data_IF_607197853773
#
_entry.id   IF_607197853773
#
_cell.length_a   1.000
_cell.length_b   1.000
_cell.length_c   1.000
_cell.angle_alpha   90.00
_cell.angle_beta   90.00
_cell.angle_gamma   90.00
#
_symmetry.space_group_name_H-M   'P 1'
#
loop_
_entity.id
_entity.type
_entity.pdbx_description
1 polymer ?
#
# COMPACT_ATOMS: atom_id res chain seq x y z
N UNK A 1 -39.72 -2.65 10.08
CA UNK A 1 -38.61 -2.32 10.56
C UNK A 1 -37.88 -2.07 9.48
N UNK A 2 -37.31 -2.97 8.41
CA UNK A 2 -36.60 -3.17 7.30
C UNK A 2 -36.38 -1.90 6.47
N UNK A 3 -38.11 -1.66 6.01
CA UNK A 3 -38.32 -0.42 5.10
C UNK A 3 -37.59 1.25 5.86
N UNK A 4 -37.81 0.89 7.73
CA UNK A 4 -36.82 2.12 7.80
C UNK A 4 -35.39 2.49 7.88
N UNK A 5 -34.59 1.11 8.04
CA UNK A 5 -33.25 0.84 8.11
C UNK A 5 -33.30 1.00 6.37
N UNK A 6 -33.54 0.91 5.39
CA UNK A 6 -33.40 1.40 3.95
C UNK A 6 -33.46 3.07 3.90
N UNK A 7 -34.12 3.28 4.11
CA UNK A 7 -34.27 4.77 3.76
C UNK A 7 -33.28 5.55 4.78
N UNK A 8 -33.14 5.37 6.43
CA UNK A 8 -31.73 5.81 6.45
C UNK A 8 -30.45 5.19 5.29
N UNK A 9 -30.03 4.24 5.07
CA UNK A 9 -28.62 3.95 4.61
C UNK A 9 -29.11 4.94 3.09
N UNK A 10 -29.91 5.03 2.31
CA UNK A 10 -30.29 6.01 1.64
C UNK A 10 -29.65 7.42 1.35
N UNK A 11 -29.63 7.72 2.50
CA UNK A 11 -28.63 9.11 2.73
C UNK A 11 -27.08 8.95 2.77
N UNK A 12 -26.32 7.62 3.59
CA UNK A 12 -25.15 7.90 3.13
C UNK A 12 -24.75 7.32 1.37
N UNK A 13 -25.87 6.40 0.98
CA UNK A 13 -25.43 5.93 -0.41
C UNK A 13 -26.26 6.96 -1.79
N UNK A 14 -26.60 8.40 -1.41
CA UNK A 14 -27.29 9.01 -2.09
C UNK A 14 -26.31 9.35 -3.23
N UNK A 15 -24.96 9.68 -3.35
CA UNK A 15 -23.98 10.44 -3.99
C UNK A 15 -23.93 8.47 -4.91
N UNK A 16 -24.20 7.34 -4.58
CA UNK A 16 -24.25 6.31 -5.26
C UNK A 16 -25.36 6.43 -6.42
N UNK A 17 -26.26 6.53 -6.01
CA UNK A 17 -27.97 6.63 -6.79
C UNK A 17 -27.63 8.05 -7.58
N UNK A 18 -27.08 8.82 -7.39
CA UNK A 18 -26.56 10.11 -8.18
C UNK A 18 -25.73 9.52 -9.57
N UNK A 19 -24.76 9.21 -8.91
CA UNK A 19 -23.77 8.16 -9.98
C UNK A 19 -24.75 6.86 -10.61
N UNK A 20 -25.00 6.56 -10.25
CA UNK A 20 -26.19 5.19 -11.18
C UNK A 20 -27.25 6.15 -12.33
N UNK A 21 -27.62 7.11 -11.77
CA UNK A 21 -28.50 8.29 -12.38
C UNK A 21 -27.61 8.47 -14.19
N UNK A 22 -26.69 9.35 -13.86
CA UNK A 22 -25.84 9.64 -14.78
C UNK A 22 -25.16 8.35 -15.49
N UNK A 23 -24.76 7.34 -15.08
CA UNK A 23 -24.11 6.39 -15.55
C UNK A 23 -25.20 5.71 -16.25
N UNK A 24 -26.34 4.97 -16.25
CA UNK A 24 -27.33 5.13 -17.30
C UNK A 24 -27.90 5.70 -18.26
N UNK A 25 -27.65 7.10 -18.04
CA UNK A 25 -27.55 7.87 -18.85
C UNK A 25 -26.90 8.36 -20.10
N UNK A 26 -25.42 8.54 -19.43
CA UNK A 26 -24.35 7.98 -20.22
C UNK A 26 -24.32 6.94 -21.24
N UNK A 27 -24.64 6.13 -20.75
CA UNK A 27 -24.55 4.44 -21.60
C UNK A 27 -25.02 4.83 -22.86
N UNK A 28 -26.37 5.09 -22.60
CA UNK A 28 -27.38 4.96 -23.56
C UNK A 28 -26.79 6.10 -24.50
N UNK A 29 -26.14 6.87 -23.86
CA UNK A 29 -25.97 8.07 -25.16
C UNK A 29 -24.73 7.76 -25.73
N UNK A 30 -23.51 7.23 -24.99
CA UNK A 30 -22.73 6.35 -25.64
C UNK A 30 -22.79 5.47 -26.51
N UNK A 31 -23.59 4.58 -25.97
CA UNK A 31 -24.05 3.77 -27.31
C UNK A 31 -24.85 4.55 -28.53
N UNK A 32 -25.47 5.54 -28.62
CA UNK A 32 -26.04 6.36 -29.81
C UNK A 32 -24.70 6.68 -30.39
N UNK A 33 -23.67 7.20 -29.63
CA UNK A 33 -22.65 8.07 -30.41
C UNK A 33 -22.17 6.84 -30.84
N UNK A 34 -21.39 5.54 -30.21
CA UNK A 34 -20.42 5.10 -30.93
C UNK A 34 -21.61 4.06 -32.08
N UNK A 35 -22.84 3.87 -32.24
CA UNK A 35 -23.44 3.25 -33.26
C UNK A 35 -23.63 4.81 -34.53
N UNK A 36 -23.52 5.77 -34.16
CA UNK A 36 -23.75 6.66 -34.98
C UNK A 36 -22.26 7.79 -35.63
N UNK A 37 -21.26 7.50 -34.75
CA UNK A 37 -19.75 8.04 -35.17
C UNK A 37 -18.99 6.77 -36.06
N UNK A 38 -19.13 7.19 -37.19
CA UNK A 38 -18.39 6.20 -38.18
C UNK A 38 -17.60 6.96 -39.36
N UNK A 39 -16.39 6.86 -39.49
CA UNK A 39 -15.35 7.64 -40.51
C UNK A 39 -15.13 8.73 -39.36
N UNK A 40 -15.02 9.37 -38.51
CA UNK A 40 -14.75 10.37 -37.72
C UNK A 40 -16.08 11.76 -38.29
N UNK A 41 -17.19 11.06 -38.82
CA UNK A 41 -18.24 11.99 -38.97
C UNK A 41 -19.62 11.33 -38.06
N UNK A 42 -20.17 12.59 -37.47
CA UNK A 42 -21.57 11.90 -37.05
C UNK A 42 -22.57 12.17 -38.33
N UNK A 43 -23.38 11.07 -38.26
CA UNK A 43 -24.16 10.65 -39.27
C UNK A 43 -25.54 11.73 -39.09
N UNK A 44 -25.99 13.00 -40.17
CA UNK A 44 -27.29 14.03 -39.39
C UNK A 44 -28.33 13.38 -38.67
N UNK A 45 -28.70 11.74 -39.17
CA UNK A 45 -29.45 11.15 -38.46
C UNK A 45 -29.90 10.77 -37.02
N UNK A 46 -28.77 11.33 -36.22
CA UNK A 46 -28.37 11.35 -34.72
C UNK A 46 -29.63 12.38 -34.23
N UNK A 47 -29.81 13.39 -34.61
CA UNK A 47 -30.19 14.54 -34.02
C UNK A 47 -32.03 13.66 -33.93
N UNK A 48 -32.69 13.37 -34.65
CA UNK A 48 -33.92 12.97 -34.47
C UNK A 48 -33.81 11.04 -33.72
N UNK A 49 -32.70 10.70 -33.48
CA UNK A 49 -32.86 9.45 -32.33
C UNK A 49 -32.64 9.77 -31.35
N UNK A 50 -31.91 11.28 -31.07
CA UNK A 50 -31.50 11.66 -29.69
C UNK A 50 -32.96 12.95 -28.82
N UNK A 51 -33.25 13.43 -29.57
CA UNK A 51 -34.88 13.68 -29.54
C UNK A 51 -36.12 12.74 -29.04
N UNK A 52 -35.75 11.55 -29.90
CA UNK A 52 -36.40 10.68 -29.12
C UNK A 52 -36.54 10.02 -28.06
N UNK A 53 -34.95 9.49 -28.23
CA UNK A 53 -33.93 9.24 -26.38
C UNK A 53 -34.88 10.48 -25.50
N UNK A 54 -34.29 11.94 -25.49
CA UNK A 54 -33.97 13.06 -24.93
C UNK A 54 -35.79 12.77 -23.95
N UNK A 55 -37.09 12.54 -25.05
CA UNK A 55 -38.39 11.78 -24.23
C UNK A 55 -38.40 10.98 -23.46
N UNK A 56 -38.01 9.79 -23.36
CA UNK A 56 -37.95 8.37 -23.12
C UNK A 56 -37.03 8.39 -21.94
N UNK A 57 -35.64 9.18 -21.97
CA UNK A 57 -35.26 8.85 -20.85
C UNK A 57 -35.46 9.32 -19.49
N UNK A 58 -35.85 10.50 -19.11
CA UNK A 58 -36.64 11.02 -17.83
C UNK A 58 -37.64 9.30 -17.19
N UNK A 59 -37.97 8.83 -17.83
CA UNK A 59 -38.83 7.68 -17.45
C UNK A 59 -38.08 6.21 -17.30
N UNK A 60 -37.51 6.02 -17.90
CA UNK A 60 -36.43 5.11 -18.04
C UNK A 60 -35.56 5.27 -16.87
N UNK A 61 -34.92 6.23 -16.84
CA UNK A 61 -34.14 6.74 -15.72
C UNK A 61 -34.84 6.16 -13.83
N UNK A 62 -36.05 6.68 -14.29
CA UNK A 62 -37.21 6.38 -13.08
C UNK A 62 -37.13 5.38 -12.42
N UNK A 63 -37.68 4.38 -13.78
CA UNK A 63 -37.86 2.92 -13.59
C UNK A 63 -36.60 1.74 -13.18
N UNK A 64 -35.10 2.40 -13.95
CA UNK A 64 -34.50 1.77 -13.32
C UNK A 64 -34.26 1.98 -11.85
N UNK A 65 -34.01 3.04 -11.48
CA UNK A 65 -33.95 3.65 -9.60
C UNK A 65 -35.13 2.55 -9.22
N UNK A 66 -35.87 2.34 -9.73
CA UNK A 66 -37.11 1.32 -8.65
C UNK A 66 -36.87 -0.10 -8.71
N UNK A 67 -36.30 -0.66 -10.47
CA UNK A 67 -35.92 -1.84 -10.47
C UNK A 67 -34.88 -2.25 -9.48
N UNK A 68 -33.50 -1.30 -9.65
CA UNK A 68 -32.43 -1.08 -8.54
C UNK A 68 -32.73 -1.33 -7.00
N UNK A 69 -34.05 -0.08 -6.79
CA UNK A 69 -34.33 -0.41 -5.05
C UNK A 69 -34.64 -1.95 -4.89
N UNK A 70 -35.81 -2.92 -5.73
CA UNK A 70 -36.35 -3.68 -5.74
C UNK A 70 -35.28 -4.59 -5.52
N UNK A 71 -34.13 -5.00 -5.93
CA UNK A 71 -33.22 -6.36 -6.11
C UNK A 71 -32.69 -5.90 -4.96
N UNK A 72 -32.56 -4.81 -4.40
CA UNK A 72 -31.74 -3.93 -3.04
C UNK A 72 -30.64 -4.01 -3.23
N UNK A 73 -29.92 -3.64 -4.64
CA UNK A 73 -29.10 -3.01 -4.88
C UNK A 73 -27.97 -1.99 -3.95
N UNK A 74 -28.98 -1.07 -3.04
CA UNK A 74 -28.84 -0.08 -2.66
C UNK A 74 -28.40 -0.51 -0.72
N UNK A 75 -28.41 -1.46 -0.67
CA UNK A 75 -28.68 -2.37 0.89
C UNK A 75 -27.47 -3.18 1.19
N UNK A 76 -26.76 -1.88 2.21
CA UNK A 76 -25.18 -2.84 2.10
C UNK A 76 -25.64 -3.80 3.11
N UNK A 77 -25.19 -4.72 2.44
CA UNK A 77 -25.09 -6.45 3.19
C UNK A 77 -23.05 -6.61 3.35
N UNK A 78 -23.03 -6.76 4.36
CA UNK A 78 -21.27 -6.43 5.12
C UNK A 78 -20.70 -7.56 5.15
N UNK A 79 -20.83 -9.03 4.43
CA UNK A 79 -19.71 -9.96 4.67
C UNK A 79 -19.36 -10.86 3.71
N UNK A 80 -20.58 -10.90 2.64
CA UNK A 80 -20.15 -11.82 1.43
C UNK A 80 -20.68 -11.81 0.12
N UNK A 81 -20.83 -10.65 -0.57
CA UNK A 81 -20.96 -10.01 -1.53
C UNK A 81 -20.10 -9.80 -2.67
N UNK A 82 -19.74 -10.21 -2.94
CA UNK A 82 -18.64 -10.86 -4.17
C UNK A 82 -19.96 -11.32 -5.30
N UNK A 83 -20.19 -12.44 -5.20
CA UNK A 83 -20.82 -13.47 -6.30
C UNK A 83 -22.40 -13.03 -6.16
N UNK A 84 -23.08 -13.25 -5.29
CA UNK A 84 -23.97 -12.83 -4.77
C UNK A 84 -24.65 -11.07 -5.40
N UNK A 85 -23.60 -10.31 -4.79
CA UNK A 85 -24.00 -8.81 -5.67
C UNK A 85 -23.83 -8.93 -7.03
N UNK A 86 -22.72 -9.84 -7.62
CA UNK A 86 -23.03 -9.39 -9.31
C UNK A 86 -24.11 -9.95 -9.61
N UNK A 87 -24.74 -11.56 -9.09
CA UNK A 87 -25.94 -11.90 -10.14
C UNK A 87 -26.88 -11.02 -9.43
N UNK A 88 -27.18 -9.96 -8.94
CA UNK A 88 -28.33 -9.30 -8.50
C UNK A 88 -28.02 -8.34 -9.31
N UNK A 89 -26.96 -7.44 -9.76
CA UNK A 89 -26.83 -6.57 -11.25
C UNK A 89 -27.25 -6.94 -12.32
N UNK A 90 -26.49 -8.19 -12.35
CA UNK A 90 -26.82 -8.93 -13.86
C UNK A 90 -28.68 -8.82 -14.39
N UNK A 91 -29.00 -9.31 -12.93
CA UNK A 91 -31.08 -10.12 -12.77
C UNK A 91 -31.23 -8.65 -13.64
N UNK A 92 -31.13 -7.61 -12.32
CA UNK A 92 -31.42 -6.04 -12.49
C UNK A 92 -31.34 -5.80 -13.52
N UNK A 93 -29.84 -6.06 -14.20
CA UNK A 93 -29.65 -5.11 -15.51
C UNK A 93 -30.47 -6.01 -16.70
N UNK A 94 -30.43 -7.13 -16.87
CA UNK A 94 -31.42 -7.72 -17.58
C UNK A 94 -33.15 -7.89 -17.47
N UNK A 95 -33.44 -7.12 -16.60
CA UNK A 95 -35.03 -6.26 -16.01
C UNK A 95 -34.88 -4.88 -16.96
N UNK A 96 -34.07 -4.05 -16.39
CA UNK A 96 -34.15 -3.16 -17.17
C UNK A 96 -33.76 -2.93 -18.74
N UNK A 97 -33.34 -4.38 -19.53
CA UNK A 97 -33.16 -4.29 -20.82
C UNK A 97 -34.36 -4.49 -21.79
N UNK A 98 -35.23 -5.10 -20.93
CA UNK A 98 -36.89 -5.79 -21.09
C UNK A 98 -37.70 -4.31 -21.14
N UNK A 99 -37.35 -3.47 -19.97
CA UNK A 99 -37.89 -2.04 -19.71
C UNK A 99 -37.58 -1.11 -20.65
N UNK A 100 -36.40 -1.09 -21.05
CA UNK A 100 -36.04 -0.42 -22.65
C UNK A 100 -36.44 -0.97 -23.66
N UNK A 101 -36.49 -2.03 -23.98
CA UNK A 101 -37.23 -2.16 -25.33
C UNK A 101 -38.64 -2.28 -25.11
N UNK A 102 -39.35 -2.88 -24.21
CA UNK A 102 -40.73 -2.57 -24.05
C UNK A 102 -41.11 -0.84 -23.97
N UNK A 103 -40.41 -0.06 -23.38
CA UNK A 103 -40.71 1.03 -23.09
C UNK A 103 -40.37 2.17 -24.61
N UNK A 104 -39.29 1.89 -25.67
CA UNK A 104 -39.03 2.61 -26.49
C UNK A 104 -40.13 2.13 -27.87
N UNK A 105 -40.46 0.49 -27.25
CA UNK A 105 -41.81 0.20 -28.37
C UNK A 105 -42.93 0.93 -27.93
N UNK A 106 -43.42 1.26 -27.20
CA UNK A 106 -44.53 1.83 -26.37
C UNK A 106 -44.54 2.96 -27.12
N UNK A 107 -43.69 3.71 -26.27
CA UNK A 107 -43.91 5.63 -26.44
C UNK A 107 -43.34 5.95 -28.06
N UNK A 108 -43.11 5.12 -28.49
CA UNK A 108 -42.57 5.06 -30.42
C UNK A 108 -42.98 4.68 -31.15
N UNK A 109 -44.44 4.14 -30.67
CA UNK A 109 -45.70 3.92 -31.36
C UNK A 109 -45.44 2.68 -32.43
N UNK A 110 -44.75 1.67 -31.97
CA UNK A 110 -44.26 0.32 -32.70
C UNK A 110 -43.70 1.04 -34.36
N UNK A 111 -44.10 2.56 -34.76
CA UNK A 111 -43.85 2.83 -36.05
C UNK A 111 -41.92 3.64 -36.00
N UNK A 112 -41.10 3.74 -35.66
CA UNK A 112 -40.37 4.02 -35.28
C UNK A 112 -39.55 3.39 -34.21
N UNK A 113 -38.79 2.17 -34.94
CA UNK A 113 -37.70 1.35 -34.04
C UNK A 113 -36.15 1.50 -33.78
N UNK A 114 -35.90 1.97 -32.51
CA UNK A 114 -34.66 2.07 -32.50
C UNK A 114 -33.63 1.02 -32.93
N UNK A 115 -32.50 1.20 -33.69
CA UNK A 115 -31.40 -0.08 -33.96
C UNK A 115 -31.23 -1.35 -33.05
N UNK A 116 -31.48 -2.53 -33.27
CA UNK A 116 -31.39 -3.48 -32.37
C UNK A 116 -29.86 -3.44 -31.99
N UNK A 117 -28.84 -2.95 -32.35
CA UNK A 117 -27.31 -2.64 -31.68
C UNK A 117 -27.04 -1.88 -30.89
N UNK A 118 -28.12 -0.85 -31.08
CA UNK A 118 -28.05 0.25 -29.87
C UNK A 118 -28.90 -0.37 -28.59
N UNK A 119 -29.87 -1.45 -28.38
CA UNK A 119 -30.26 -2.20 -27.17
C UNK A 119 -28.93 -2.96 -26.14
N UNK A 120 -28.00 -3.14 -27.68
CA UNK A 120 -26.75 -4.38 -27.22
C UNK A 120 -26.15 -3.64 -26.38
N UNK A 121 -25.54 -2.35 -27.05
CA UNK A 121 -24.54 -1.69 -26.67
C UNK A 121 -25.02 -0.85 -25.37
N UNK A 122 -25.78 -0.15 -25.64
CA UNK A 122 -26.29 0.07 -24.31
C UNK A 122 -26.73 -0.37 -22.97
N UNK A 123 -27.10 -1.51 -23.22
CA UNK A 123 -27.04 -2.80 -21.70
C UNK A 123 -25.89 -3.40 -21.53
N UNK A 124 -24.61 -3.53 -22.09
CA UNK A 124 -23.56 -3.63 -21.82
C UNK A 124 -22.79 -2.59 -21.12
N UNK A 125 -23.23 -1.71 -21.84
CA UNK A 125 -22.05 -0.18 -21.36
C UNK A 125 -23.30 0.24 -19.60
N UNK A 126 -24.55 0.17 -19.82
CA UNK A 126 -25.08 0.43 -18.40
C UNK A 126 -24.51 -1.05 -17.32
N UNK A 127 -23.93 -1.83 -17.67
CA UNK A 127 -24.29 -3.29 -16.70
C UNK A 127 -22.16 -2.49 -16.55
N UNK A 128 -21.24 -2.27 -17.25
CA UNK A 128 -20.04 -2.23 -17.08
C UNK A 128 -20.16 -0.72 -16.39
N UNK A 129 -20.51 0.09 -16.13
CA UNK A 129 -20.68 1.82 -15.72
C UNK A 129 -20.93 1.48 -14.23
N UNK A 130 -22.34 0.85 -13.88
CA UNK A 130 -23.10 0.53 -12.61
C UNK A 130 -22.03 -1.09 -11.81
N UNK A 131 -21.60 -1.90 -12.83
CA UNK A 131 -20.78 -2.56 -12.14
C UNK A 131 -19.41 -2.26 -11.53
N UNK A 132 -18.92 -0.89 -12.51
CA UNK A 132 -17.50 -0.35 -12.25
C UNK A 132 -17.63 0.74 -10.90
N UNK A 133 -18.58 1.44 -10.87
CA UNK A 133 -19.18 2.11 -10.04
C UNK A 133 -19.63 1.71 -8.47
N UNK A 134 -20.28 0.74 -8.63
CA UNK A 134 -20.39 -0.37 -7.27
C UNK A 134 -19.19 -1.28 -6.96
N UNK A 135 -18.64 -1.77 -7.91
CA UNK A 135 -17.49 -2.74 -7.19
C UNK A 135 -16.54 -1.80 -7.20
N UNK A 136 -16.05 -1.16 -7.47
CA UNK A 136 -14.78 -0.05 -7.54
C UNK A 136 -15.15 1.00 -6.10
N UNK A 137 -15.79 1.46 -5.68
CA UNK A 137 -16.56 1.76 -4.45
C UNK A 137 -16.00 0.99 -3.29
N UNK A 138 -17.15 0.05 -3.40
CA UNK A 138 -16.55 -0.81 -2.38
C UNK A 138 -15.51 -1.77 -2.31
N UNK A 139 -14.53 -2.05 -2.93
CA UNK A 139 -13.44 -3.26 -3.48
C UNK A 139 -12.87 -1.54 -1.92
N UNK A 140 -12.46 -0.06 -2.80
CA UNK A 140 -12.23 0.88 -1.66
C UNK A 140 -12.65 1.14 -0.56
N UNK A 141 -13.36 0.92 -0.31
CA UNK A 141 -14.59 0.90 1.24
C UNK A 141 -14.01 -0.55 1.89
N UNK A 142 -13.94 -1.50 1.67
CA UNK A 142 -13.37 -2.75 2.26
C UNK A 142 -12.31 -2.65 2.40
N UNK A 143 -10.84 -2.00 1.46
CA UNK A 143 -9.95 -1.96 1.71
C UNK A 143 -9.47 -0.79 2.82
N UNK A 144 -9.82 0.15 2.66
CA UNK A 144 -10.49 1.11 3.46
C UNK A 144 -10.57 0.95 4.94
N UNK A 145 -11.01 -0.26 4.88
CA UNK A 145 -11.74 -0.76 6.71
C UNK A 145 -10.75 -1.65 7.01
N UNK A 146 -10.32 -2.67 6.12
CA UNK A 146 -9.02 -3.37 6.66
C UNK A 146 -8.08 -3.04 6.53
N UNK A 147 -7.84 -1.79 6.10
CA UNK A 147 -6.34 -0.88 6.97
C UNK A 147 -6.81 -0.51 7.86
N UNK A 148 -7.90 0.54 8.41
CA UNK A 148 -8.34 1.07 9.60
C UNK A 148 -8.57 -0.14 10.65
N UNK A 149 -8.94 -1.38 10.15
CA UNK A 149 -9.17 -2.75 11.54
C UNK A 149 -7.51 -3.07 12.25
N UNK A 150 -7.10 -3.13 10.83
CA UNK A 150 -5.14 -3.24 11.52
C UNK A 150 -4.75 -2.50 12.11
N UNK A 151 -5.04 -0.79 11.82
CA UNK A 151 -4.69 0.26 12.74
C UNK A 151 -5.22 0.06 14.47
N UNK A 152 -6.77 -0.41 14.32
CA UNK A 152 -7.28 -0.47 15.49
C UNK A 152 -6.70 -2.05 16.39
N UNK A 153 -6.95 -3.06 15.73
CA UNK A 153 -6.04 -4.50 16.00
C UNK A 153 -4.12 -4.29 16.46
N UNK A 154 -3.65 -3.26 15.46
CA UNK A 154 -2.62 -3.58 16.15
C UNK A 154 -1.75 -2.96 17.46
N UNK A 155 -1.04 -4.30 17.86
CA UNK A 155 -0.11 -3.87 19.31
C UNK A 155 0.60 -2.60 19.53
N UNK A 156 0.06 -1.88 20.11
CA UNK A 156 1.00 -0.45 20.20
C UNK A 156 2.63 -0.93 20.67
N UNK A 157 3.38 -0.29 19.96
CA UNK A 157 4.80 -0.41 20.56
C UNK A 157 5.85 0.47 20.46
N UNK A 158 6.92 0.67 21.24
CA UNK A 158 7.73 1.77 21.20
C UNK A 158 8.77 1.17 20.66
N UNK A 159 9.52 1.86 19.77
CA UNK A 159 10.83 1.41 19.74
C UNK A 159 11.99 2.46 20.43
N UNK A 160 12.17 1.66 20.65
CA UNK A 160 14.10 2.40 21.82
C UNK A 160 15.24 2.34 20.49
N UNK A 161 15.71 3.38 19.94
CA UNK A 161 16.90 3.85 19.66
C UNK A 161 16.46 4.35 18.45
N UNK A 162 16.97 5.22 17.72
CA UNK A 162 16.83 6.45 16.56
C UNK A 162 17.38 6.40 15.36
N UNK A 163 18.40 5.47 15.65
CA UNK A 163 19.19 4.97 14.06
C UNK A 163 19.14 4.32 13.18
N UNK A 164 19.55 3.60 12.12
CA UNK A 164 18.84 3.04 11.02
C UNK A 164 17.98 1.43 11.17
N UNK A 165 18.92 1.34 12.37
CA UNK A 165 17.96 0.11 13.07
C UNK A 165 16.58 0.67 13.17
N UNK A 166 16.60 1.25 14.31
CA UNK A 166 14.99 1.70 14.50
C UNK A 166 14.49 1.90 13.28
N UNK A 167 15.07 2.77 12.34
CA UNK A 167 14.30 2.56 10.78
C UNK A 167 13.55 1.17 10.09
N UNK A 168 14.58 0.08 10.43
CA UNK A 168 14.18 -1.42 10.13
C UNK A 168 13.05 -1.57 11.15
N UNK A 169 13.41 -1.13 12.54
CA UNK A 169 12.29 -2.07 12.63
C UNK A 169 10.64 -1.33 13.05
N UNK A 170 10.81 -0.26 12.72
CA UNK A 170 9.88 0.57 12.31
C UNK A 170 9.12 -0.17 11.06
N UNK A 171 9.73 -0.29 9.78
CA UNK A 171 9.27 -0.80 8.83
C UNK A 171 9.03 -2.04 9.29
N UNK A 172 9.57 -3.24 9.51
CA UNK A 172 9.49 -4.51 10.11
C UNK A 172 8.25 -4.69 10.57
N UNK A 173 8.19 -3.62 11.51
CA UNK A 173 6.73 -3.82 12.35
C UNK A 173 5.24 -3.48 12.03
N UNK A 174 5.69 -2.06 11.03
CA UNK A 174 4.68 -1.73 9.75
C UNK A 174 3.60 -2.08 8.74
N UNK A 175 5.00 -3.18 8.39
CA UNK A 175 4.78 -3.89 7.42
C UNK A 175 3.93 -5.58 7.51
N UNK A 176 3.87 -5.89 8.62
CA UNK A 176 3.50 -7.28 9.25
C UNK A 176 2.10 -6.74 9.78
N UNK A 177 1.54 -5.53 9.98
CA UNK A 177 0.60 -4.58 10.35
C UNK A 177 0.32 -5.38 11.63
N UNK A 178 1.10 -6.15 12.47
CA UNK A 178 1.03 -6.44 14.05
C UNK A 178 0.97 -5.77 14.45
N UNK A 179 1.98 -4.75 14.70
CA UNK A 179 2.25 -3.62 15.84
C UNK A 179 2.38 -1.80 14.87
N UNK A 180 1.39 -1.44 16.29
CA UNK A 180 1.70 0.06 16.08
C UNK A 180 2.75 1.12 16.51
N UNK A 181 4.06 1.68 15.78
CA UNK A 181 4.82 2.19 16.49
C UNK A 181 4.15 3.48 16.76
N UNK A 182 3.99 3.72 18.08
CA UNK A 182 3.76 5.08 18.41
C UNK A 182 4.62 5.86 18.86
N UNK A 183 5.92 5.72 19.65
CA UNK A 183 7.37 6.37 19.30
C UNK A 183 8.40 6.03 19.68
N UNK A 184 9.35 6.43 19.22
CA UNK A 184 10.71 6.41 19.28
C UNK A 184 11.72 6.59 20.53
N UNK A 185 12.44 6.11 21.36
CA UNK A 185 13.18 6.68 22.54
C UNK A 185 14.35 6.63 22.08
N UNK A 186 14.68 7.93 21.88
CA UNK A 186 16.29 8.54 21.85
C UNK A 186 16.35 9.62 22.87
N UNK A 187 17.04 10.66 23.35
CA UNK A 187 17.44 11.47 24.06
C UNK A 187 18.49 11.97 23.53
N UNK A 188 19.22 11.57 22.41
CA UNK A 188 19.53 12.31 21.65
C UNK A 188 19.58 13.15 20.66
N UNK A 189 17.90 12.92 19.99
CA UNK A 189 16.95 12.92 19.11
C UNK A 189 15.98 13.36 19.66
N UNK A 190 15.27 13.38 20.39
CA UNK A 190 13.94 13.90 21.00
C UNK A 190 13.85 14.86 20.24
N UNK A 191 12.21 15.29 19.90
CA UNK A 191 11.93 16.62 19.22
C UNK A 191 12.05 16.37 17.68
N UNK A 192 12.79 15.14 17.37
CA UNK A 192 12.47 14.98 16.10
C UNK A 192 11.53 13.90 15.58
N UNK A 193 11.33 13.42 14.11
CA UNK A 193 10.47 12.43 13.74
C UNK A 193 11.01 11.78 13.28
N UNK A 194 10.75 10.17 13.11
CA UNK A 194 11.89 8.93 12.57
C UNK A 194 10.64 8.34 11.58
N UNK A 195 10.74 8.70 10.30
CA UNK A 195 9.96 7.87 9.36
C UNK A 195 8.33 8.24 9.64
N UNK A 196 8.12 9.45 10.29
CA UNK A 196 6.53 9.72 10.73
C UNK A 196 6.41 9.49 12.42
N UNK A 197 6.71 8.74 12.90
CA UNK A 197 6.97 8.60 14.34
C UNK A 197 7.47 9.27 15.07
N UNK A 198 6.91 10.42 16.37
CA UNK A 198 7.78 11.21 17.07
C UNK A 198 9.02 10.60 18.19
N UNK A 199 9.72 11.23 18.12
CA UNK A 199 11.22 10.51 19.03
C UNK A 199 11.14 11.45 20.37
N UNK A 200 11.20 11.11 21.16
CA UNK A 200 10.61 11.36 22.74
C UNK A 200 12.22 10.56 23.16
N UNK A 201 12.80 11.79 24.70
CA UNK A 201 13.96 11.39 25.66
C UNK A 201 13.33 10.30 26.64
N UNK A 202 11.91 10.29 27.32
CA UNK A 202 12.00 9.69 28.22
C UNK A 202 11.05 8.27 28.17
N UNK A 203 12.08 7.56 27.93
CA UNK A 203 11.03 5.88 27.55
C UNK A 203 10.41 5.20 28.97
N UNK A 204 10.23 5.86 30.40
CA UNK A 204 9.38 5.73 30.76
C UNK A 204 8.04 6.23 30.51
N UNK A 205 7.75 7.37 30.12
CA UNK A 205 6.52 7.97 29.85
C UNK A 205 5.81 7.43 28.58
N UNK A 206 6.85 7.02 27.39
CA UNK A 206 6.82 6.44 26.35
C UNK A 206 5.99 4.74 26.23
N UNK A 207 6.38 3.98 27.53
CA UNK A 207 6.14 2.59 28.05
C UNK A 207 4.55 2.71 28.35
N UNK A 208 4.07 3.41 29.03
CA UNK A 208 2.68 3.91 30.10
C UNK A 208 1.86 3.46 28.41
N UNK A 209 2.40 4.39 27.58
CA UNK A 209 1.35 4.25 26.10
C UNK A 209 1.59 3.01 25.19
N UNK A 210 2.15 1.97 25.45
CA UNK A 210 2.83 0.89 24.95
C UNK A 210 2.03 0.01 25.57
N UNK A 211 2.07 -1.68 24.56
CA UNK A 211 1.77 -3.02 25.01
C UNK A 211 3.32 -3.88 24.78
N UNK A 212 3.71 -3.46 23.69
CA UNK A 212 5.17 -4.10 23.44
C UNK A 212 6.59 -2.95 23.18
N UNK A 213 7.75 -3.37 23.74
CA UNK A 213 8.88 -2.53 23.75
C UNK A 213 9.92 -3.08 23.03
N UNK A 214 10.58 -2.88 21.99
CA UNK A 214 11.31 -3.34 20.75
C UNK A 214 12.83 -2.52 21.19
N UNK A 215 14.03 -2.98 21.36
CA UNK A 215 15.04 -2.37 21.13
C UNK A 215 15.84 -3.18 20.05
N UNK A 216 16.25 -1.63 19.17
CA UNK A 216 17.00 -1.56 18.07
C UNK A 216 18.11 -0.60 18.16
N UNK A 217 18.86 -0.64 18.85
CA UNK A 217 20.16 0.33 19.40
C UNK A 217 21.09 -0.26 19.51
N UNK A 218 21.83 -0.81 18.72
CA UNK A 218 22.96 -1.48 18.89
C UNK A 218 24.23 -0.86 19.90
N UNK A 219 24.13 0.32 19.80
CA UNK A 219 25.33 1.03 20.78
C UNK A 219 24.80 1.32 22.57
N UNK A 220 23.28 0.83 22.54
CA UNK A 220 22.97 1.08 24.12
C UNK A 220 23.65 -0.03 24.18
N UNK A 221 24.28 0.38 26.17
CA UNK A 221 25.10 -0.43 27.34
C UNK A 221 24.34 -1.57 27.73
N UNK A 222 24.63 -3.10 28.08
CA UNK A 222 23.80 -4.08 28.53
C UNK A 222 23.01 -3.47 29.75
N UNK A 223 23.85 -2.67 30.55
CA UNK A 223 22.87 -2.42 31.72
C UNK A 223 21.61 -1.36 31.66
N UNK A 224 21.67 -0.60 30.26
CA UNK A 224 20.28 0.03 29.67
C UNK A 224 19.74 -1.09 29.32
N UNK A 225 19.63 -1.88 28.86
CA UNK A 225 18.84 -2.81 27.79
C UNK A 225 18.25 -3.68 29.64
N UNK A 226 19.41 -4.00 29.88
CA UNK A 226 18.64 -4.72 31.51
C UNK A 226 17.19 -3.95 32.20
N UNK A 227 17.82 -2.72 32.63
CA UNK A 227 16.86 -1.49 33.12
C UNK A 227 15.16 -1.41 32.35
N UNK A 228 15.46 -1.42 31.22
CA UNK A 228 14.29 -1.35 30.32
C UNK A 228 13.77 -2.68 30.34
N UNK A 229 14.64 -3.76 30.19
CA UNK A 229 13.41 -5.10 30.26
C UNK A 229 12.94 -5.35 31.58
N UNK A 230 13.58 -4.65 32.62
CA UNK A 230 13.07 -5.03 34.49
C UNK A 230 11.82 -4.10 34.69
N UNK A 231 11.91 -2.84 33.59
CA UNK A 231 10.72 -2.31 33.62
C UNK A 231 9.49 -2.64 32.44
N UNK A 232 9.39 -3.10 31.44
CA UNK A 232 9.11 -3.75 30.82
C UNK A 232 7.97 -4.87 31.35
N UNK A 233 9.10 -5.86 32.28
CA UNK A 233 8.43 -6.93 33.04
C UNK A 233 7.75 -6.36 34.09
N UNK A 234 7.82 -5.36 34.69
CA UNK A 234 7.12 -4.71 36.37
C UNK A 234 5.94 -4.24 34.90
N UNK A 235 5.02 -3.52 34.70
CA UNK A 235 4.73 -3.42 33.53
C UNK A 235 3.46 -4.07 32.65
N UNK A 236 3.85 -5.57 32.89
CA UNK A 236 3.68 -6.97 32.07
C UNK A 236 3.64 -6.30 30.30
N UNK A 237 4.66 -5.90 29.92
CA UNK A 237 4.71 -5.12 28.87
C UNK A 237 5.41 -6.51 27.52
N UNK A 238 5.18 -6.23 26.28
CA UNK A 238 5.98 -7.76 25.88
C UNK A 238 7.23 -7.07 25.32
N UNK A 239 8.11 -7.58 25.13
CA UNK A 239 9.76 -6.99 25.15
C UNK A 239 10.98 -7.98 24.26
N UNK A 240 10.99 -7.23 23.33
CA UNK A 240 11.81 -7.59 22.32
C UNK A 240 13.25 -6.92 21.92
N UNK A 241 14.59 -7.95 22.13
CA UNK A 241 15.43 -7.15 21.69
C UNK A 241 15.91 -7.81 20.12
N UNK A 242 15.44 -6.89 19.19
CA UNK A 242 16.11 -7.05 17.92
C UNK A 242 17.19 -6.76 17.20
N UNK A 243 17.88 -6.04 17.98
CA UNK A 243 18.95 -5.58 17.20
C UNK A 243 19.65 -7.04 16.69
N UNK A 244 20.12 -7.95 17.10
CA UNK A 244 21.07 -9.18 16.50
C UNK A 244 19.99 -9.58 15.06
N UNK A 245 18.75 -9.51 15.41
CA UNK A 245 18.45 -10.09 14.14
C UNK A 245 18.25 -9.50 13.36
N UNK A 246 17.98 -7.71 13.24
CA UNK A 246 18.04 -6.82 12.25
C UNK A 246 19.51 -6.75 11.41
N UNK A 247 20.66 -6.59 12.49
CA UNK A 247 22.18 -7.15 12.59
C UNK A 247 22.31 -8.40 11.40
N UNK A 248 21.44 -9.51 11.10
CA UNK A 248 21.50 -10.02 10.01
C UNK A 248 20.84 -10.08 8.77
N UNK A 249 19.45 -9.73 8.90
CA UNK A 249 18.63 -9.37 8.13
C UNK A 249 19.62 -8.64 7.14
N UNK A 250 20.10 -7.73 7.64
CA UNK A 250 21.30 -7.06 6.47
C UNK A 250 22.48 -7.33 5.38
N UNK A 251 22.02 -8.75 5.38
CA UNK A 251 22.90 -9.57 4.66
C UNK A 251 24.29 -9.02 5.05
N UNK A 252 24.98 -9.08 6.25
CA UNK A 252 26.11 -8.79 6.93
C UNK A 252 27.34 -10.08 6.68
N UNK A 253 27.81 -10.07 5.60
CA UNK A 253 28.54 -11.63 5.31
C UNK A 253 29.60 -11.11 6.34
N UNK A 254 29.82 -11.75 7.50
CA UNK A 254 30.85 -12.23 7.97
C UNK A 254 31.66 -12.30 7.56
N UNK A 255 33.14 -11.49 8.01
CA UNK A 255 34.60 -11.25 6.78
C UNK A 255 34.75 -12.47 7.04
N UNK A 256 34.81 -14.05 7.78
CA UNK A 256 35.17 -15.35 7.80
C UNK A 256 34.14 -15.82 6.11
N UNK A 257 32.60 -15.67 6.15
CA UNK A 257 31.75 -16.17 5.08
C UNK A 257 32.58 -15.13 4.00
N UNK A 258 32.94 -14.07 3.83
CA UNK A 258 33.61 -13.62 2.37
C UNK A 258 35.03 -14.26 1.94
N UNK A 259 35.74 -15.06 3.49
CA UNK A 259 36.90 -14.92 3.20
C UNK A 259 37.23 -16.45 2.41
N UNK A 260 35.59 -17.40 3.21
CA UNK A 260 35.61 -18.91 2.84
C UNK A 260 35.43 -18.97 1.51
N UNK A 261 34.43 -17.86 1.05
CA UNK A 261 34.23 -17.76 -0.80
C UNK A 261 35.06 -17.34 -1.95
N UNK A 262 36.59 -17.01 -1.28
CA UNK A 262 37.49 -16.27 -1.77
C UNK A 262 38.43 -17.38 -2.24
N UNK A 263 37.80 -17.84 -3.50
CA UNK A 263 39.24 -18.56 -4.23
C UNK A 263 40.31 -18.01 -5.17
N UNK A 264 40.60 -17.67 -4.42
CA UNK A 264 42.03 -16.62 -4.90
C UNK A 264 42.87 -15.65 -3.75
N UNK A 265 43.48 -15.08 -4.69
CA UNK A 265 44.71 -13.84 -3.33
C UNK A 265 43.25 -12.70 -2.73
N UNK A 266 43.27 -12.39 -1.53
CA UNK A 266 42.70 -11.36 -0.95
C UNK A 266 42.99 -10.34 -0.55
N UNK A 267 43.20 -9.19 -1.32
CA UNK A 267 44.03 -7.70 -0.48
C UNK A 267 42.91 -7.33 0.79
N UNK A 268 43.44 -7.08 2.11
CA UNK A 268 43.05 -6.52 2.94
C UNK A 268 43.56 -5.06 2.95
N UNK A 269 42.36 -3.87 3.22
CA UNK A 269 43.47 -2.97 3.68
C UNK A 269 42.87 -2.32 5.10
N UNK A 270 43.78 -2.50 5.93
CA UNK A 270 44.04 -1.95 7.18
C UNK A 270 44.36 -0.92 7.65
N UNK A 271 43.62 0.11 8.08
CA UNK A 271 44.54 1.79 8.24
C UNK A 271 45.18 2.50 6.95
N UNK A 272 44.53 2.34 6.12
CA UNK A 272 45.20 2.76 4.02
C UNK A 272 46.58 1.87 3.88
N UNK A 273 46.84 0.74 5.02
CA UNK A 273 47.74 -0.12 4.17
C UNK A 273 47.14 -1.31 3.93
N UNK A 274 47.12 -1.45 2.19
CA UNK A 274 46.89 -2.87 1.60
C UNK A 274 48.17 -4.02 1.44
N UNK A 275 47.32 -5.34 2.47
CA UNK A 275 48.04 -6.55 2.26
C UNK A 275 47.60 -7.74 1.54
N UNK A 276 48.17 -8.38 0.61
CA UNK A 276 47.65 -9.14 0.20
C UNK A 276 48.25 -10.64 0.50
N UNK A 277 47.02 -11.46 0.92
CA UNK A 277 47.23 -12.59 1.28
C UNK A 277 47.23 -13.91 0.16
N UNK A 278 47.48 -15.10 0.59
CA UNK A 278 47.53 -16.14 -0.93
C UNK A 278 46.03 -16.59 -0.78
N UNK A 279 45.22 -16.61 0.12
CA UNK A 279 43.95 -16.87 0.22
C UNK A 279 43.19 -16.27 1.24
N UNK A 280 42.02 -16.67 1.73
CA UNK A 280 40.78 -16.31 3.01
C UNK A 280 41.42 -16.72 4.13
N UNK A 281 42.26 -17.62 4.19
CA UNK A 281 42.61 -18.32 6.19
C UNK A 281 43.58 -17.50 6.13
N UNK A 282 43.96 -17.42 5.69
CA UNK A 282 45.35 -16.54 6.23
C UNK A 282 45.42 -15.03 6.18
N UNK A 283 44.32 -14.44 5.88
CA UNK A 283 43.74 -13.09 5.71
C UNK A 283 43.06 -13.06 7.08
N UNK A 284 42.43 -14.26 7.41
CA UNK A 284 41.19 -14.13 8.62
C UNK A 284 42.49 -14.15 9.47
N UNK A 285 43.72 -14.96 9.83
CA UNK A 285 44.27 -15.03 11.00
C UNK A 285 45.12 -14.29 10.78
N UNK A 286 45.87 -12.96 9.79
CA UNK A 286 46.30 -11.70 10.42
C UNK A 286 45.31 -10.51 10.74
N UNK A 287 44.09 -10.88 10.13
CA UNK A 287 43.14 -9.90 10.98
C UNK A 287 42.54 -10.08 12.63
N UNK A 288 43.78 -9.13 12.97
CA UNK A 288 43.21 -9.50 14.85
C UNK A 288 42.33 -8.34 15.10
N UNK A 289 41.51 -8.79 16.58
CA UNK A 289 40.32 -7.80 17.13
C UNK A 289 39.25 -7.35 16.53
N UNK A 290 38.14 -6.70 16.96
CA UNK A 290 36.78 -6.66 16.46
C UNK A 290 37.22 -5.45 15.43
N UNK A 291 36.68 -5.84 14.05
CA UNK A 291 36.61 -4.54 13.03
C UNK A 291 35.41 -4.62 12.14
N UNK A 292 35.22 -3.39 11.49
CA UNK A 292 34.13 -3.64 10.68
C UNK A 292 34.39 -3.34 9.19
N UNK A 293 33.59 -4.00 8.34
CA UNK A 293 34.03 -3.68 7.34
C UNK A 293 33.22 -2.50 6.59
N UNK A 294 34.65 -1.73 5.71
CA UNK A 294 33.92 -0.48 5.31
C UNK A 294 33.59 -0.67 3.83
N UNK A 295 34.08 -1.50 3.03
CA UNK A 295 33.39 -1.82 1.54
C UNK A 295 34.22 -2.95 0.80
N UNK A 296 34.13 -3.35 0.03
CA UNK A 296 34.67 -4.90 -0.58
C UNK A 296 34.27 -4.68 -2.33
N UNK A 297 35.68 -4.39 -2.46
CA UNK A 297 35.92 -3.97 -3.99
C UNK A 297 36.75 -5.44 -4.93
N UNK A 298 36.18 -6.17 -5.66
CA UNK A 298 37.43 -6.54 -6.92
C UNK A 298 38.47 -7.70 -5.53
N UNK A 299 37.75 -8.19 -4.32
CA UNK A 299 38.67 -8.99 -3.56
C UNK A 299 39.44 -8.40 -2.52
N UNK A 300 39.21 -6.96 -2.70
CA UNK A 300 39.43 -5.90 -1.76
C UNK A 300 38.86 -5.85 -0.73
N UNK A 301 39.25 -5.74 0.43
CA UNK A 301 38.32 -5.74 1.93
C UNK A 301 39.33 -4.55 2.66
N UNK A 302 38.17 -3.25 3.03
CA UNK A 302 38.94 -2.23 3.94
C UNK A 302 37.62 -2.38 5.02
N UNK A 303 38.76 -2.07 6.35
CA UNK A 303 38.56 -2.55 7.77
C UNK A 303 38.82 -1.23 8.51
N UNK A 304 38.12 -1.16 9.32
CA UNK A 304 38.22 0.19 9.90
C UNK A 304 38.40 -0.72 11.63
N UNK A 305 38.66 0.40 12.75
CA UNK A 305 38.82 0.10 13.99
C UNK A 305 37.10 0.59 14.60
N UNK A 306 36.19 -0.08 15.24
CA UNK A 306 34.94 -0.30 15.65
C UNK A 306 34.63 1.63 16.43
N UNK A 307 33.70 1.76 15.32
CA UNK A 307 33.22 3.12 15.84
C UNK A 307 34.16 4.38 15.26
N UNK A 308 35.19 4.20 14.56
CA UNK A 308 35.64 4.91 13.46
C UNK A 308 35.20 5.23 11.63
N UNK A 309 33.51 4.27 11.82
CA UNK A 309 33.01 4.31 10.72
C UNK A 309 31.99 5.85 11.00
N UNK A 310 32.58 7.03 10.32
CA UNK A 310 32.05 8.32 10.07
C UNK A 310 30.52 8.16 10.23
N UNK A 311 29.82 8.31 10.69
CA UNK A 311 28.18 8.44 10.60
C UNK A 311 28.19 8.52 9.17
N UNK A 312 27.51 7.84 8.42
CA UNK A 312 27.09 7.83 6.84
C UNK A 312 26.50 9.14 6.57
N UNK A 313 27.21 10.55 6.25
CA UNK A 313 26.73 11.84 6.68
C UNK A 313 27.92 12.79 5.66
N UNK A 314 29.17 11.97 5.34
CA UNK A 314 29.93 12.94 4.47
C UNK A 314 30.09 11.83 2.81
N UNK A 315 28.92 12.43 1.96
CA UNK A 315 29.53 11.59 0.32
C UNK A 315 30.50 12.80 -0.23
N UNK A 316 31.08 13.20 0.51
CA UNK A 316 32.03 14.21 0.00
C UNK A 316 33.36 13.71 -0.84
N UNK A 317 33.52 12.53 0.05
CA UNK A 317 35.08 11.40 -0.27
C UNK A 317 34.38 10.56 -1.48
N UNK A 318 33.30 10.31 -1.38
CA UNK A 318 32.88 8.90 -2.95
C UNK A 318 32.98 9.16 -3.79
N UNK A 319 32.27 10.95 -4.23
CA UNK A 319 32.13 12.04 -5.19
C UNK A 319 33.47 12.52 -5.05
N UNK A 320 34.50 12.50 -4.56
CA UNK A 320 35.59 13.00 -4.67
C UNK A 320 36.47 11.61 -5.40
N UNK A 321 36.07 10.84 -5.03
CA UNK A 321 36.96 9.25 -5.78
C UNK A 321 36.63 8.94 -7.79
N UNK A 322 35.06 9.26 -7.07
CA UNK A 322 34.51 8.98 -8.22
C UNK A 322 34.88 9.97 -9.49
N UNK A 323 35.25 11.51 -9.13
CA UNK A 323 36.07 12.10 -10.14
C UNK A 323 37.31 11.90 -10.51
N UNK A 324 37.74 11.49 -9.57
CA UNK A 324 39.32 10.59 -9.89
C UNK A 324 39.38 9.30 -10.48
N UNK A 325 38.71 8.81 -10.44
CA UNK A 325 38.74 6.87 -11.05
C UNK A 325 37.70 6.86 -11.74
N UNK A 326 36.55 7.55 -12.13
CA UNK A 326 34.98 7.70 -12.66
C UNK A 326 34.18 6.29 -12.15
N UNK A 327 34.86 5.61 -11.29
CA UNK A 327 33.69 4.34 -10.74
C UNK A 327 33.02 4.72 -9.86
N UNK A 328 31.61 4.00 -10.29
CA UNK A 328 30.32 4.40 -9.36
C UNK A 328 30.45 3.59 -7.85
N UNK A 329 30.28 3.66 -7.26
CA UNK A 329 30.53 3.44 -5.78
C UNK A 329 29.01 3.34 -5.17
N UNK A 330 28.67 1.92 -4.99
CA UNK A 330 27.61 1.79 -4.53
C UNK A 330 27.80 0.93 -2.76
N UNK A 331 26.88 1.23 -2.33
CA UNK A 331 26.56 1.19 -0.70
C UNK A 331 25.58 -0.09 -0.79
N UNK A 332 26.16 -0.79 0.27
CA UNK A 332 25.61 -2.08 1.05
C UNK A 332 25.08 -2.01 2.48
#
# INVERSE_FOLDING_TARGET
MAMKKFWKNLGDDLWIVLLDVVAVNAAYVLALLIRFYVNFEFRPSVNYYLTDWLRFTPFYTVLCILVFALFRLYGGMWRYAGINDMNRIIAANAVTVVIQVLGTLIVLGFRRRMPFTYYIIGAVLQFLMIALIRFGYRMLLVEKNRISRRRTEAVPAVVVGSGEMARRAIRYLEENSACRVKAVVDPAGAGKNLDGVPVVEDWKKAMKSARMVVVADPRMPEETRKEIRKAAEAEKLEWQDVTGFLSNLGGRVSLTALLELAEGPVTVSQDGKETVYSGGEEALSAVTGRREIVAVRNLTVDLAAPGQVAAAGDESWARQHQQETGEEISFF
#
